data_IF_981741709375
#
_entry.id   IF_981741709375
#
_cell.length_a   1.000
_cell.length_b   1.000
_cell.length_c   1.000
_cell.angle_alpha   90.00
_cell.angle_beta   90.00
_cell.angle_gamma   90.00
#
_symmetry.space_group_name_H-M   'P 1'
#
loop_
_entity.id
_entity.type
_entity.pdbx_description
1 polymer ?
#
# COMPACT_ATOMS: atom_id res chain seq x y z
N UNK A 1 3.15 -7.44 5.11
CA UNK A 1 3.08 -6.82 3.46
C UNK A 1 4.69 -7.24 3.23
N UNK A 2 4.48 -6.96 1.60
CA UNK A 2 5.59 -7.43 0.90
C UNK A 2 5.91 -6.03 -0.09
N UNK A 3 7.00 -5.58 -0.05
CA UNK A 3 7.28 -4.79 -1.07
C UNK A 3 8.22 -5.29 -2.20
N UNK A 4 8.17 -4.37 -3.66
CA UNK A 4 9.28 -4.59 -4.23
C UNK A 4 9.61 -2.77 -4.79
N UNK A 5 11.22 -3.02 -5.40
CA UNK A 5 11.76 -1.78 -5.66
C UNK A 5 11.83 -1.63 -6.80
N UNK A 6 11.42 -0.56 -7.37
CA UNK A 6 11.36 -0.02 -9.24
C UNK A 6 12.72 1.28 -9.08
N UNK A 7 13.60 0.19 -8.90
CA UNK A 7 14.93 1.19 -9.24
C UNK A 7 15.09 2.09 -10.04
N UNK A 8 14.32 2.39 -11.51
CA UNK A 8 14.25 3.33 -12.50
C UNK A 8 13.45 4.58 -11.72
N UNK A 9 12.32 4.26 -11.71
CA UNK A 9 11.20 5.41 -11.46
C UNK A 9 11.64 5.78 -9.76
N UNK A 10 12.34 4.99 -8.99
CA UNK A 10 12.28 4.77 -7.21
C UNK A 10 10.69 4.85 -7.15
N UNK A 11 9.61 3.94 -7.72
CA UNK A 11 8.63 3.57 -6.72
C UNK A 11 8.59 2.70 -5.98
N UNK A 12 7.60 1.85 -5.66
CA UNK A 12 7.83 0.88 -4.90
C UNK A 12 6.20 0.59 -4.97
N UNK A 13 6.32 -0.97 -4.75
CA UNK A 13 5.01 -1.80 -5.21
C UNK A 13 4.59 -2.85 -4.07
N UNK A 14 3.43 -2.48 -3.33
CA UNK A 14 3.30 -2.61 -1.92
C UNK A 14 1.92 -3.89 -1.76
N UNK A 15 2.18 -5.32 -1.55
CA UNK A 15 1.60 -5.96 -1.45
C UNK A 15 0.95 -6.17 -0.29
N UNK A 16 -0.50 -5.76 0.17
CA UNK A 16 -1.19 -5.87 1.48
C UNK A 16 -2.18 -7.38 1.48
N UNK A 17 -1.99 -7.95 2.63
CA UNK A 17 -2.97 -8.84 2.63
C UNK A 17 -3.67 -9.63 4.15
N UNK A 18 -4.51 -9.68 3.84
CA UNK A 18 -5.73 -9.81 5.31
C UNK A 18 -5.57 -11.48 4.87
N UNK A 19 -4.43 -12.28 6.22
CA UNK A 19 -4.77 -13.70 6.15
C UNK A 19 -5.55 -14.48 7.35
N UNK A 20 -6.41 -13.46 8.30
CA UNK A 20 -7.04 -14.25 9.09
C UNK A 20 -8.30 -15.11 8.84
N UNK A 21 -8.55 -15.92 9.13
CA UNK A 21 -9.87 -16.49 8.90
C UNK A 21 -11.20 -16.17 9.41
N UNK A 22 -11.02 -14.76 10.03
CA UNK A 22 -12.38 -14.05 10.70
C UNK A 22 -13.20 -13.65 9.68
N UNK A 23 -14.83 -13.48 9.56
CA UNK A 23 -15.29 -12.70 9.04
C UNK A 23 -15.27 -10.60 9.06
N UNK A 24 -14.31 -10.60 9.45
CA UNK A 24 -14.33 -9.06 9.73
C UNK A 24 -13.10 -8.17 8.53
N UNK A 25 -13.32 -7.53 8.43
CA UNK A 25 -12.37 -6.33 7.57
C UNK A 25 -11.22 -5.98 8.44
N UNK A 26 -10.06 -5.77 7.86
CA UNK A 26 -9.13 -5.20 8.96
C UNK A 26 -8.23 -4.13 8.43
N UNK A 27 -7.90 -3.16 8.91
CA UNK A 27 -7.04 -2.13 8.25
C UNK A 27 -5.26 -2.50 8.71
N UNK A 28 -5.01 -2.94 7.55
CA UNK A 28 -3.19 -3.11 7.26
C UNK A 28 -2.54 -1.97 7.10
N UNK A 29 -2.38 -1.76 8.65
CA UNK A 29 -0.93 -0.38 8.48
C UNK A 29 0.15 -0.72 8.43
N UNK A 30 0.56 0.32 7.23
CA UNK A 30 2.23 0.09 6.47
C UNK A 30 2.62 1.60 6.73
N UNK A 31 3.48 1.48 7.68
CA UNK A 31 4.42 2.54 7.41
C UNK A 31 5.52 3.36 6.00
N UNK A 32 4.97 4.50 5.63
CA UNK A 32 5.73 4.69 4.82
C UNK A 32 7.04 4.75 4.52
N UNK A 33 7.35 5.37 5.77
CA UNK A 33 8.67 5.95 6.74
C UNK A 33 9.62 4.93 6.46
N UNK A 34 9.41 3.47 6.88
CA UNK A 34 9.68 2.11 6.95
C UNK A 34 10.43 1.47 5.70
N UNK A 35 9.10 2.32 4.56
CA UNK A 35 9.42 2.08 3.00
C UNK A 35 10.43 3.04 2.36
N UNK A 36 10.85 3.71 3.24
CA UNK A 36 11.78 4.81 2.57
C UNK A 36 11.81 6.37 2.57
N UNK A 37 10.09 6.22 2.56
CA UNK A 37 9.26 7.76 2.10
C UNK A 37 9.47 8.41 3.43
N UNK A 38 9.55 9.89 2.81
CA UNK A 38 10.15 10.73 4.13
C UNK A 38 8.82 12.04 3.65
N UNK A 39 8.74 11.86 2.57
CA UNK A 39 7.60 13.31 2.05
C UNK A 39 6.30 12.83 1.87
N UNK A 40 5.66 13.07 1.64
CA UNK A 40 4.02 12.90 0.71
C UNK A 40 4.28 12.25 -0.43
N UNK A 41 3.63 10.87 -0.63
CA UNK A 41 3.60 10.00 -1.78
C UNK A 41 2.08 9.94 -2.24
N UNK A 42 1.79 9.87 -3.26
CA UNK A 42 0.65 9.15 -4.39
C UNK A 42 0.99 7.77 -4.26
N UNK A 43 -0.58 7.08 -3.93
CA UNK A 43 -0.93 5.91 -3.59
C UNK A 43 -2.03 5.70 -4.94
N UNK A 44 -1.44 4.61 -6.04
CA UNK A 44 -2.65 4.02 -6.73
C UNK A 44 -2.62 2.54 -6.80
N UNK A 45 -3.74 2.50 -6.69
CA UNK A 45 -4.36 1.04 -6.96
C UNK A 45 -3.94 0.63 -8.27
N UNK A 46 -3.70 -0.56 -7.87
CA UNK A 46 -2.52 -1.31 -9.15
C UNK A 46 -3.71 -2.13 -10.25
N UNK A 47 -5.28 -2.60 -9.72
CA UNK A 47 -5.69 -3.55 -9.56
C UNK A 47 -7.00 -2.79 -10.48
N UNK A 48 -7.60 -1.84 -9.93
CA UNK A 48 -8.13 -0.93 -10.05
C UNK A 48 -7.60 0.11 -10.95
N UNK A 49 -6.33 0.27 -11.30
CA UNK A 49 -6.04 1.75 -12.01
C UNK A 49 -6.09 2.94 -11.23
N UNK A 50 -7.00 3.34 -9.92
CA UNK A 50 -7.22 4.29 -9.68
C UNK A 50 -5.82 4.84 -8.79
N UNK A 51 -6.28 6.42 -8.36
CA UNK A 51 -5.29 6.64 -7.63
C UNK A 51 -6.27 6.93 -6.49
N UNK A 52 -5.31 6.33 -5.28
CA UNK A 52 -6.52 6.33 -3.85
C UNK A 52 -6.29 7.48 -3.15
N UNK A 53 -4.73 8.06 -3.66
CA UNK A 53 -4.89 9.38 -2.55
C UNK A 53 -3.81 9.82 -2.28
N UNK A 54 -3.17 10.72 -1.85
CA UNK A 54 -1.85 11.43 -1.29
C UNK A 54 -2.14 10.97 0.07
N UNK A 55 -0.76 10.37 0.15
CA UNK A 55 -1.21 9.99 2.10
C UNK A 55 0.84 10.61 2.63
N UNK A 56 0.53 10.80 3.56
CA UNK A 56 1.82 10.81 4.75
C UNK A 56 2.42 9.69 5.73
N UNK A 57 2.84 9.66 6.02
CA UNK A 57 3.43 8.44 7.52
C UNK A 57 3.49 7.10 7.04
N UNK A 58 1.69 7.26 6.95
CA UNK A 58 1.25 5.45 6.95
C UNK A 58 0.12 5.72 5.94
N UNK A 59 -0.17 4.28 5.17
CA UNK A 59 -1.22 4.11 4.44
C UNK A 59 -2.06 2.40 5.21
N UNK A 60 -3.15 2.59 5.51
CA UNK A 60 -3.92 1.49 6.01
C UNK A 60 -5.12 1.15 4.89
N UNK A 61 -4.78 0.49 4.39
CA UNK A 61 -6.05 0.14 3.39
C UNK A 61 -7.03 -0.81 4.49
N UNK A 62 -8.60 -0.67 3.88
CA UNK A 62 -9.20 -1.96 5.06
C UNK A 62 -9.22 -3.02 3.77
N UNK A 63 -9.04 -4.30 4.49
CA UNK A 63 -9.25 -5.27 3.28
C UNK A 63 -9.93 -6.43 4.15
N UNK A 64 -10.75 -7.02 3.58
CA UNK A 64 -11.68 -8.67 3.70
C UNK A 64 -10.99 -9.44 4.06
N UNK A 65 -11.71 -10.22 4.83
CA UNK A 65 -10.90 -11.64 4.99
C UNK A 65 -10.66 -12.30 3.90
N UNK A 66 -9.77 -13.06 3.86
CA UNK A 66 -8.66 -13.44 2.93
C UNK A 66 -8.47 -12.74 1.59
N UNK A 67 -8.88 -11.16 1.75
CA UNK A 67 -8.26 -10.22 0.47
C UNK A 67 -7.19 -9.96 0.79
N UNK A 68 -6.47 -9.08 -0.37
CA UNK A 68 -5.88 -8.54 -0.68
C UNK A 68 -5.37 -6.99 -1.65
N UNK A 69 -4.07 -6.11 -1.44
CA UNK A 69 -4.65 -5.25 -2.62
C UNK A 69 -3.14 -4.74 -2.65
N UNK A 70 -2.73 -4.32 -4.14
CA UNK A 70 -2.23 -4.21 -4.71
C UNK A 70 -1.70 -2.71 -5.27
N UNK A 71 -0.61 -1.87 -4.39
CA UNK A 71 -0.76 -0.65 -4.60
C UNK A 71 1.21 -0.23 -5.14
N UNK A 72 0.94 0.88 -5.97
CA UNK A 72 1.97 1.55 -6.23
C UNK A 72 2.33 2.92 -5.91
N UNK A 73 3.14 2.94 -5.24
CA UNK A 73 3.91 3.96 -4.70
C UNK A 73 4.78 5.05 -4.87
N UNK A 74 4.59 6.07 -5.15
CA UNK A 74 5.54 7.27 -6.17
C UNK A 74 5.88 8.44 -5.15
N UNK A 75 7.15 8.99 -4.85
CA UNK A 75 6.95 10.19 -4.51
C UNK A 75 6.65 11.31 -5.45
N UNK A 76 6.07 12.32 -4.59
CA UNK A 76 5.23 13.37 -5.46
C UNK A 76 6.55 14.01 -6.33
#
# INVERSE_FOLDING_TARGET
>A
AWVADDKLSGAKYLAVFNTADSSFEKAIVVSLKELGFSTTVTIKDMWTGKTVGKFNNEFAPVIKSHGAGLYKITKQ
#
